data_IF_418693674726
#
_entry.id   IF_418693674726
#
_cell.length_a   1.000
_cell.length_b   1.000
_cell.length_c   1.000
_cell.angle_alpha   90.00
_cell.angle_beta   90.00
_cell.angle_gamma   90.00
#
_symmetry.space_group_name_H-M   'P 1'
#
loop_
_entity.id
_entity.type
_entity.pdbx_description
1 polymer ?
#
# COMPACT_ATOMS: atom_id res chain seq x y z
N UNK A 1 -13.25 -2.62 12.10
CA UNK A 1 -12.15 -3.06 11.22
C UNK A 1 -10.92 -1.89 11.17
N UNK A 2 -9.70 -2.07 11.61
CA UNK A 2 -8.81 -1.15 12.01
C UNK A 2 -8.04 -0.97 10.84
N UNK A 3 -8.42 -2.14 9.68
CA UNK A 3 -7.15 -1.57 8.60
C UNK A 3 -8.13 -1.81 7.26
N UNK A 4 -8.92 -0.06 6.97
CA UNK A 4 -9.56 -0.04 5.75
C UNK A 4 -9.46 -0.46 4.47
N UNK A 5 -8.40 -0.81 3.89
CA UNK A 5 -8.10 -0.65 2.82
C UNK A 5 -8.57 -1.96 2.10
N UNK A 6 -8.40 -2.67 2.85
CA UNK A 6 -8.65 -4.22 2.15
C UNK A 6 -10.16 -3.77 1.38
N UNK A 7 -11.18 -2.66 2.36
CA UNK A 7 -12.37 -2.90 2.11
C UNK A 7 -12.72 -2.07 0.87
N UNK A 8 -11.71 -1.09 0.82
CA UNK A 8 -11.21 0.19 -0.52
C UNK A 8 -11.08 -0.82 -1.43
N UNK A 9 -10.33 -1.39 -1.45
CA UNK A 9 -9.56 -1.86 -2.52
C UNK A 9 -10.66 -3.33 -3.27
N UNK A 10 -11.17 -4.10 -2.56
CA UNK A 10 -12.40 -5.00 -2.72
C UNK A 10 -13.56 -4.20 -3.66
N UNK A 11 -14.00 -2.66 -2.69
CA UNK A 11 -15.09 -1.65 -3.40
C UNK A 11 -14.67 -1.66 -5.10
N UNK A 12 -13.43 -1.04 -4.78
CA UNK A 12 -12.97 -0.32 -6.59
C UNK A 12 -13.21 -1.60 -7.26
N UNK A 13 -12.35 -2.90 -7.00
CA UNK A 13 -12.28 -3.24 -7.59
C UNK A 13 -13.51 -4.43 -8.32
N UNK A 14 -14.81 -4.33 -7.28
CA UNK A 14 -15.72 -5.22 -7.50
C UNK A 14 -16.76 -4.08 -8.83
N UNK A 15 -16.63 -3.02 -7.87
CA UNK A 15 -17.86 -0.98 -8.44
C UNK A 15 -17.23 -1.44 -10.03
N UNK A 16 -17.60 -2.18 -10.44
CA UNK A 16 -17.24 -1.83 -12.55
C UNK A 16 -18.16 -0.49 -12.77
N UNK A 17 -19.24 -0.11 -12.05
CA UNK A 17 -20.19 0.70 -12.51
C UNK A 17 -19.20 2.20 -12.29
N UNK A 18 -19.03 2.30 -10.82
CA UNK A 18 -18.23 3.64 -10.74
C UNK A 18 -16.54 3.61 -11.13
N UNK A 19 -16.16 2.21 -11.48
CA UNK A 19 -14.42 1.83 -11.94
C UNK A 19 -14.57 0.88 -12.78
N UNK A 20 -14.82 1.22 -14.26
CA UNK A 20 -14.70 0.54 -15.51
C UNK A 20 -13.50 0.20 -16.11
N UNK A 21 -12.24 1.20 -15.52
CA UNK A 21 -11.07 1.51 -16.09
C UNK A 21 -10.30 0.71 -15.30
N UNK A 22 -10.55 -0.07 -13.82
CA UNK A 22 -9.42 -0.88 -12.87
C UNK A 22 -9.83 -2.45 -13.25
N UNK A 23 -8.80 -2.78 -13.67
CA UNK A 23 -9.09 -4.45 -13.83
C UNK A 23 -7.98 -5.56 -12.54
N UNK A 24 -7.24 -4.84 -12.17
CA UNK A 24 -6.72 -5.45 -11.04
C UNK A 24 -5.74 -4.39 -10.27
N UNK A 25 -4.88 -4.86 -9.35
CA UNK A 25 -4.22 -4.50 -8.36
C UNK A 25 -3.12 -3.07 -8.70
N UNK A 26 -2.26 -3.13 -10.22
CA UNK A 26 -1.97 -2.92 -11.07
C UNK A 26 -2.55 -1.60 -11.16
N UNK A 27 -3.73 -1.21 -11.50
CA UNK A 27 -4.42 -0.18 -11.97
C UNK A 27 -4.62 0.90 -10.68
N UNK A 28 -3.92 0.42 -8.95
CA UNK A 28 -4.65 0.83 -8.34
C UNK A 28 -3.13 1.71 -7.67
N UNK A 29 -3.38 2.65 -7.02
CA UNK A 29 -1.80 3.14 -5.88
C UNK A 29 -2.99 3.27 -4.28
N UNK A 30 -2.90 3.03 -3.42
CA UNK A 30 -3.48 2.99 -2.46
C UNK A 30 -2.29 2.96 -1.02
N UNK A 31 -2.49 4.26 -0.22
CA UNK A 31 -2.07 4.77 0.95
C UNK A 31 -3.27 4.76 2.00
N UNK A 32 -2.65 3.53 2.56
CA UNK A 32 -2.80 2.96 3.75
C UNK A 32 -2.66 3.80 5.49
N UNK A 33 -3.37 4.30 5.98
CA UNK A 33 -2.86 5.16 7.25
C UNK A 33 -3.50 4.28 8.35
N UNK A 34 -2.32 4.35 9.27
CA UNK A 34 -2.99 3.20 10.69
C UNK A 34 -2.84 4.17 11.85
N UNK A 35 -3.63 3.87 12.73
CA UNK A 35 -3.40 4.61 13.82
C UNK A 35 -2.29 4.60 14.88
N UNK A 36 -1.28 3.73 14.10
CA UNK A 36 -0.30 3.58 15.25
C UNK A 36 -0.52 2.16 15.99
N UNK A 37 0.43 1.34 16.44
CA UNK A 37 -0.08 -0.22 17.46
C UNK A 37 0.51 0.36 18.73
N UNK A 38 -0.51 0.72 19.49
CA UNK A 38 -0.16 0.44 21.37
C UNK A 38 0.71 -0.69 21.21
N UNK A 39 1.97 -0.82 20.86
CA UNK A 39 3.19 -1.29 21.93
C UNK A 39 2.62 -0.96 23.43
N UNK A 40 1.93 -0.99 24.44
CA UNK A 40 1.79 -0.64 25.47
C UNK A 40 2.36 -2.48 25.88
N UNK A 41 4.05 -2.10 26.22
CA UNK A 41 4.74 -3.35 26.85
C UNK A 41 3.65 -4.57 27.24
N UNK A 42 3.32 -5.51 26.94
CA UNK A 42 3.27 -6.41 27.03
C UNK A 42 3.93 -7.39 28.09
N UNK A 43 4.73 -6.95 28.40
CA UNK A 43 5.30 -7.72 29.74
C UNK A 43 5.40 -6.65 30.61
N UNK A 44 4.67 -6.19 31.74
CA UNK A 44 5.02 -5.87 33.16
C UNK A 44 3.34 -6.06 34.08
N UNK A 45 2.35 -6.65 33.58
CA UNK A 45 0.87 -6.60 34.26
C UNK A 45 0.13 -7.90 33.83
N UNK A 46 0.58 -8.84 34.98
CA UNK A 46 -0.48 -10.34 35.02
C UNK A 46 -2.03 -10.36 35.01
N UNK A 47 -2.49 -9.34 34.18
CA UNK A 47 -3.48 -8.95 34.34
C UNK A 47 -4.57 -9.07 32.81
N UNK A 48 -4.36 -9.70 31.84
CA UNK A 48 -4.85 -9.80 30.89
C UNK A 48 -6.86 -8.85 30.86
N UNK A 49 -6.47 -7.69 30.42
CA UNK A 49 -7.98 -7.37 30.63
C UNK A 49 -8.66 -7.61 29.31
N UNK A 50 -10.22 -7.78 28.95
CA UNK A 50 -11.00 -7.91 28.14
C UNK A 50 -10.61 -6.60 26.83
N UNK A 51 -10.43 -5.55 27.31
CA UNK A 51 -10.04 -4.27 25.80
C UNK A 51 -8.37 -4.65 25.68
N UNK A 52 -7.25 -5.05 26.18
CA UNK A 52 -6.30 -5.28 25.57
C UNK A 52 -6.31 -6.54 24.74
N UNK A 53 -6.93 -7.40 25.44
CA UNK A 53 -7.14 -8.36 23.88
C UNK A 53 -8.12 -8.40 22.62
N UNK A 54 -8.80 -7.34 23.21
CA UNK A 54 -9.73 -6.59 21.91
C UNK A 54 -8.58 -5.85 20.95
N UNK A 55 -7.79 -5.06 21.71
CA UNK A 55 -6.64 -4.34 20.75
C UNK A 55 -5.90 -4.97 19.96
N UNK A 56 -5.29 -6.10 20.92
CA UNK A 56 -4.50 -6.91 20.61
C UNK A 56 -5.04 -7.65 19.44
N UNK A 57 -6.22 -8.20 18.97
CA UNK A 57 -6.67 -8.76 17.90
C UNK A 57 -6.70 -7.71 16.90
N UNK A 58 -7.10 -6.50 16.94
CA UNK A 58 -7.27 -5.39 16.19
C UNK A 58 -6.54 -5.04 15.30
N UNK A 59 -5.20 -5.18 16.22
CA UNK A 59 -3.60 -5.19 15.64
C UNK A 59 -3.48 -6.19 14.67
N UNK A 60 -3.43 -7.31 15.54
CA UNK A 60 -3.26 -8.48 14.50
C UNK A 60 -4.42 -8.38 12.87
N UNK A 61 -5.13 -8.22 13.40
CA UNK A 61 -6.21 -7.95 11.97
C UNK A 61 -5.68 -6.92 10.58
N UNK A 62 -5.27 -5.52 11.19
CA UNK A 62 -4.47 -4.77 10.56
C UNK A 62 -3.08 -5.08 10.08
N UNK A 63 -2.16 -5.85 10.70
CA UNK A 63 -1.14 -6.57 10.44
C UNK A 63 -1.83 -7.32 8.89
N UNK A 64 -2.63 -8.22 9.33
CA UNK A 64 -2.85 -9.58 8.29
C UNK A 64 -2.86 -9.00 7.19
N UNK A 65 -4.07 -8.07 7.13
CA UNK A 65 -4.56 -7.01 6.09
C UNK A 65 -3.13 -6.36 5.34
N UNK A 66 -2.46 -5.94 6.13
CA UNK A 66 -0.97 -5.27 5.48
C UNK A 66 -0.41 -6.41 4.98
N UNK A 67 -0.23 -7.28 5.56
CA UNK A 67 0.62 -8.43 4.79
C UNK A 67 0.33 -8.81 3.10
N UNK A 68 -0.88 -9.26 3.30
CA UNK A 68 -2.23 -9.50 2.20
C UNK A 68 -2.07 -8.27 1.10
N UNK A 69 -1.76 -7.25 1.78
CA UNK A 69 -2.01 -6.08 0.55
C UNK A 69 -0.43 -5.98 -0.27
N UNK A 70 0.58 -5.79 1.13
CA UNK A 70 1.79 -5.63 0.47
C UNK A 70 2.38 -6.97 -0.31
N UNK A 71 1.48 -8.25 0.05
CA UNK A 71 2.03 -9.74 -1.04
C UNK A 71 0.79 -9.13 -2.26
N UNK A 72 -0.11 -8.83 -2.43
CA UNK A 72 -0.98 -8.40 -3.66
C UNK A 72 -0.17 -7.21 -4.69
N UNK A 73 0.28 -6.52 -3.86
CA UNK A 73 1.37 -5.39 -5.09
C UNK A 73 2.82 -5.94 -5.12
N UNK A 74 2.94 -7.01 -4.83
CA UNK A 74 4.81 -7.17 -4.55
C UNK A 74 5.41 -6.90 -6.00
N UNK A 75 4.56 -6.86 -6.61
CA UNK A 75 5.42 -6.49 -8.69
C UNK A 75 5.34 -5.05 -8.55
N UNK A 76 4.44 -4.89 -7.76
CA UNK A 76 4.85 -2.82 -7.61
C UNK A 76 4.78 -2.19 -6.25
N UNK A 77 5.69 -2.79 -5.49
CA UNK A 77 5.03 -2.49 -4.02
C UNK A 77 5.33 -0.93 -3.66
N UNK A 78 5.73 0.55 -5.09
CA UNK A 78 5.17 1.85 -4.64
C UNK A 78 3.94 1.79 -4.97
N UNK A 79 3.13 0.42 -5.10
CA UNK A 79 1.84 1.62 -5.11
C UNK A 79 0.72 0.81 -3.96
N UNK A 80 1.50 0.10 -3.48
CA UNK A 80 0.52 0.05 -1.41
C UNK A 80 1.56 0.74 -0.58
N UNK A 81 1.32 2.13 0.42
CA UNK A 81 1.79 2.45 1.08
C UNK A 81 1.18 2.13 1.76
N UNK A 82 2.00 1.42 3.33
CA UNK A 82 0.80 1.57 4.90
C UNK A 82 2.23 2.84 5.63
N UNK A 83 1.37 3.19 6.15
CA UNK A 83 1.77 4.59 7.24
C UNK A 83 1.29 4.55 8.69
N UNK A 84 2.37 3.77 9.53
CA UNK A 84 1.65 3.53 10.83
C UNK A 84 2.78 4.49 11.75
N UNK A 85 1.73 4.85 12.72
CA UNK A 85 2.77 5.41 13.75
C UNK A 85 3.41 4.37 14.97
N UNK A 86 4.35 4.69 15.44
CA UNK A 86 4.97 3.45 16.12
C UNK A 86 5.07 4.51 17.69
N UNK A 87 4.08 3.92 18.26
CA UNK A 87 3.42 4.68 19.67
C UNK A 87 4.38 4.82 20.50
N UNK A 88 5.98 5.67 20.51
CA UNK A 88 6.41 5.80 21.48
C UNK A 88 5.94 6.97 22.55
N UNK A 89 4.80 6.19 23.17
CA UNK A 89 4.89 6.79 24.68
C UNK A 89 4.20 8.46 25.01
N UNK A 90 3.82 9.40 24.17
CA UNK A 90 4.05 10.81 24.23
C UNK A 90 3.00 10.99 23.35
N UNK A 91 2.40 11.39 24.03
CA UNK A 91 0.70 12.45 23.76
C UNK A 91 0.99 13.54 22.84
N UNK A 92 2.16 13.90 22.13
CA UNK A 92 3.00 15.36 21.61
C UNK A 92 3.90 14.55 20.56
N UNK A 93 3.97 13.40 20.03
CA UNK A 93 4.09 12.95 18.78
C UNK A 93 4.42 14.58 18.03
N UNK A 94 5.42 15.06 17.50
CA UNK A 94 4.90 16.20 16.95
C UNK A 94 4.61 15.61 14.84
N UNK A 95 4.11 16.60 14.12
CA UNK A 95 3.69 15.92 12.93
C UNK A 95 5.33 15.61 12.15
N UNK A 96 6.08 16.39 12.63
CA UNK A 96 7.58 16.85 11.92
C UNK A 96 7.94 14.98 12.38
N UNK A 97 8.06 14.65 13.36
CA UNK A 97 8.91 13.30 13.98
C UNK A 97 8.13 11.98 13.27
N UNK A 98 6.98 12.17 13.22
CA UNK A 98 5.72 11.09 12.53
C UNK A 98 6.98 11.10 10.94
N UNK A 99 6.95 11.74 10.24
CA UNK A 99 7.59 12.22 8.99
C UNK A 99 8.86 12.21 8.78
N UNK A 100 9.08 11.73 9.94
CA UNK A 100 11.37 11.40 9.96
C UNK A 100 11.04 9.92 10.43
N UNK A 101 9.90 9.55 10.89
CA UNK A 101 10.36 7.69 11.26
C UNK A 101 10.21 7.43 10.00
N UNK A 102 10.63 5.84 10.17
CA UNK A 102 10.90 4.75 9.27
C UNK A 102 10.13 3.71 9.64
N UNK A 103 9.49 3.42 8.50
CA UNK A 103 8.28 2.30 8.44
C UNK A 103 8.61 1.07 8.14
N UNK A 104 8.05 0.24 8.88
CA UNK A 104 7.94 -1.42 8.54
C UNK A 104 7.33 -1.71 6.98
N UNK A 105 8.29 -2.47 6.17
CA UNK A 105 7.35 -3.12 5.33
C UNK A 105 7.06 -4.56 5.31
N UNK A 106 6.15 -5.14 5.25
CA UNK A 106 5.67 -6.48 4.71
C UNK A 106 6.73 -6.96 4.08
N UNK A 107 7.09 -8.06 3.82
CA UNK A 107 8.28 -9.54 2.88
C UNK A 107 6.96 -10.35 2.94
N UNK A 108 7.57 -10.55 1.61
CA UNK A 108 6.56 -12.00 1.41
C UNK A 108 7.11 -13.37 1.69
N UNK A 109 6.10 -14.32 2.88
CA UNK A 109 6.20 -15.30 3.42
C UNK A 109 6.41 -14.46 5.33
N UNK A 110 5.80 -13.50 5.80
CA UNK A 110 5.61 -13.05 6.99
C UNK A 110 6.72 -12.40 7.33
N UNK A 111 8.01 -12.08 7.09
CA UNK A 111 8.96 -11.00 7.78
C UNK A 111 8.58 -10.01 7.10
N UNK A 112 9.01 -8.75 8.17
CA UNK A 112 9.34 -7.31 8.08
C UNK A 112 10.36 -6.56 8.23
N UNK A 113 10.61 -5.94 7.39
CA UNK A 113 12.00 -4.67 7.26
C UNK A 113 11.80 -3.85 7.33
N UNK A 114 12.69 -2.79 8.14
CA UNK A 114 12.20 -1.93 8.17
C UNK A 114 13.04 -1.20 6.83
N UNK A 115 12.66 0.26 6.37
CA UNK A 115 12.69 0.65 5.20
C UNK A 115 14.06 2.00 5.45
N UNK A 116 14.94 2.11 4.62
CA UNK A 116 15.85 3.22 4.64
C UNK A 116 15.18 4.08 4.69
N UNK A 117 13.67 4.66 4.08
CA UNK A 117 13.19 5.98 3.75
C UNK A 117 12.49 6.51 4.94
N UNK A 118 12.46 7.54 5.01
CA UNK A 118 11.14 8.10 6.12
C UNK A 118 9.90 7.82 5.45
N UNK A 119 8.98 7.81 6.96
CA UNK A 119 7.39 7.98 6.19
C UNK A 119 7.64 9.60 5.31
N UNK A 120 8.07 10.52 5.51
CA UNK A 120 8.11 11.62 4.67
C UNK A 120 8.51 11.16 2.93
N UNK A 121 9.61 10.56 2.98
CA UNK A 121 9.96 10.50 1.59
C UNK A 121 9.52 8.98 0.85
N UNK A 122 8.40 8.19 1.62
CA UNK A 122 7.65 7.51 0.70
C UNK A 122 6.17 8.26 0.33
N UNK A 123 5.92 8.92 1.08
CA UNK A 123 4.61 9.84 0.91
C UNK A 123 4.78 10.85 -0.26
N UNK A 124 6.04 11.63 -0.35
CA UNK A 124 6.64 12.03 -1.59
C UNK A 124 6.68 11.58 -2.67
N UNK A 125 7.23 10.21 -2.58
CA UNK A 125 7.30 9.11 -3.72
C UNK A 125 6.27 8.90 -4.19
N UNK A 126 5.48 8.48 -3.17
CA UNK A 126 3.70 8.28 -3.91
C UNK A 126 2.92 9.33 -4.29
N UNK A 127 3.18 10.82 -3.91
CA UNK A 127 2.60 11.60 -4.55
C UNK A 127 2.85 12.12 -6.30
N UNK A 128 4.67 12.09 -5.86
CA UNK A 128 5.12 12.31 -8.08
C UNK A 128 4.54 11.07 -8.46
N UNK A 129 4.44 9.59 -8.00
CA UNK A 129 3.39 8.98 -8.86
C UNK A 129 2.08 9.39 -9.09
N UNK A 130 1.33 9.53 -8.39
CA UNK A 130 -0.05 10.31 -8.35
C UNK A 130 -0.19 11.19 -9.32
N UNK A 131 1.06 12.59 -9.02
CA UNK A 131 0.97 13.62 -9.82
C UNK A 131 0.74 12.71 -11.74
N UNK A 132 2.32 11.75 -11.67
CA UNK A 132 2.51 11.61 -12.97
C UNK A 132 1.23 10.70 -13.86
N UNK A 133 0.24 9.89 -12.91
CA UNK A 133 -0.92 9.26 -13.50
C UNK A 133 -1.91 9.96 -13.59
N UNK A 134 -1.84 11.23 -13.27
CA UNK A 134 -2.44 12.26 -13.22
C UNK A 134 -2.55 13.30 -14.79
N UNK A 135 -1.37 13.14 -14.90
CA UNK A 135 -1.12 13.87 -16.50
C UNK A 135 -1.24 12.60 -17.53
N UNK A 136 -2.11 13.04 -18.28
CA UNK A 136 -2.49 12.16 -19.84
C UNK A 136 -1.03 11.94 -20.40
N UNK A 137 -0.84 10.58 -20.50
CA UNK A 137 0.44 10.37 -21.24
C UNK A 137 0.09 11.20 -22.64
N UNK A 138 0.72 11.49 -23.24
CA UNK A 138 0.93 11.32 -24.66
C UNK A 138 0.58 9.93 -25.50
N UNK A 139 -0.42 9.75 -26.91
CA UNK A 139 -0.83 8.26 -26.70
C UNK A 139 0.58 7.88 -27.70
N UNK A 140 0.90 6.61 -26.73
CA UNK A 140 2.35 5.79 -27.50
C UNK A 140 1.76 4.97 -28.62
N UNK A 141 1.34 5.76 -29.80
CA UNK A 141 1.23 4.75 -30.59
C UNK A 141 2.49 4.94 -31.92
N UNK A 142 3.53 3.67 -31.62
CA UNK A 142 3.78 3.16 -32.81
C UNK A 142 3.07 2.05 -33.76
N UNK A 143 2.66 3.30 -34.88
CA UNK A 143 1.93 2.68 -36.26
C UNK A 143 3.29 2.19 -36.73
N UNK A 144 3.44 0.90 -36.38
CA UNK A 144 4.00 -0.29 -37.33
C UNK A 144 3.59 -0.53 -37.82
N UNK A 145 3.97 0.11 -39.48
CA UNK A 145 3.89 0.13 -40.59
C UNK A 145 3.47 -1.21 -40.73
N UNK A 146 2.50 -2.40 -41.09
CA UNK A 146 2.52 -3.54 -41.80
C UNK A 146 2.88 -3.29 -42.86
N UNK A 147 4.63 -3.95 -43.26
CA UNK A 147 4.84 -4.10 -44.67
C UNK A 147 4.56 -5.41 -45.02
N UNK A 148 3.21 -5.49 -45.52
CA UNK A 148 2.60 -6.84 -46.12
C UNK A 148 3.84 -6.60 -47.20
N UNK A 149 4.71 -7.58 -47.85
CA UNK A 149 5.43 -7.52 -49.13
C UNK A 149 4.32 -8.90 -50.17
N UNK A 150 4.82 -8.38 -51.54
CA UNK A 150 3.36 -8.94 -51.72
C UNK A 150 3.88 -10.29 -52.56
N UNK A 151 3.52 -11.79 -52.23
CA UNK A 151 3.64 -12.86 -52.99
C UNK A 151 4.78 -12.73 -54.73
N UNK A 152 6.24 -12.72 -54.57
CA UNK A 152 6.55 -12.91 -56.41
C UNK A 152 6.01 -14.62 -56.54
N UNK A 153 5.15 -14.94 -57.31
CA UNK A 153 4.86 -15.93 -58.41
C UNK A 153 5.93 -15.62 -59.59
N UNK A 154 6.86 -16.37 -59.35
CA UNK A 154 7.32 -16.67 -60.83
C UNK A 154 7.68 -17.81 -61.27
N UNK A 155 7.32 -18.36 -62.03
CA UNK A 155 7.55 -19.72 -62.92
C UNK A 155 7.56 -19.19 -64.45
#
# INVERSE_FOLDING_TARGET
MNNSAAAAVTHVLHNKRDFPLVNGVEDLLVLSLGNGSSNAKACESRTCSTPSVVDIVLDGVSETIDQMLGNAFCWNRTNYVRIQAFGLGNEAMKKEEFLQERGLESLPFGGKRLLTETNGNRIDSFVQRLVATGKPSPPSSPCKDSAVNPLANGR
#
